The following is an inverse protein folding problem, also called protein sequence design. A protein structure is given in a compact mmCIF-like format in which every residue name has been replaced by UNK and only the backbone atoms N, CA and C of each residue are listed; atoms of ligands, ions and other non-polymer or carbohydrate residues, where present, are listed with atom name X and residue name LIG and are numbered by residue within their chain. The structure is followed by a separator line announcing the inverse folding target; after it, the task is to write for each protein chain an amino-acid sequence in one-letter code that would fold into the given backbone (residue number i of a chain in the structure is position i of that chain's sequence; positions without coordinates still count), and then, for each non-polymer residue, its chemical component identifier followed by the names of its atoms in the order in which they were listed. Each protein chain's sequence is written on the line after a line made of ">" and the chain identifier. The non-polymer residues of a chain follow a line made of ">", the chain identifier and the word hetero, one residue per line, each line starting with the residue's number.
data_IF_214432796572
#
_entry.id   IF_214432796572
#
_cell.length_a   1.000
_cell.length_b   1.000
_cell.length_c   1.000
_cell.angle_alpha   90.00
_cell.angle_beta   90.00
_cell.angle_gamma   90.00
#
_symmetry.space_group_name_H-M   'P 1'
#
loop_
_entity.id
_entity.type
_entity.pdbx_description
1 polymer ?
#
# COMPACT_ATOMS: atom_id res chain seq x y z
N UNK A 1 -19.31 -12.64 -66.07
CA UNK A 1 -18.44 -12.90 -65.69
C UNK A 1 -18.37 -13.03 -64.06
N UNK A 2 -17.66 -13.69 -63.72
CA UNK A 2 -16.87 -14.39 -62.23
C UNK A 2 -15.82 -14.03 -61.60
N UNK A 3 -15.59 -13.90 -60.85
CA UNK A 3 -14.52 -14.10 -59.72
C UNK A 3 -13.43 -13.32 -59.06
N UNK A 4 -13.54 -13.21 -57.77
CA UNK A 4 -11.61 -12.70 -56.81
C UNK A 4 -11.94 -12.18 -56.08
N UNK A 5 -12.56 -12.63 -54.52
CA UNK A 5 -11.48 -12.74 -52.91
C UNK A 5 -10.08 -11.72 -53.10
N UNK A 6 -9.79 -10.70 -52.11
CA UNK A 6 -9.20 -11.47 -50.85
C UNK A 6 -8.24 -10.62 -50.44
N UNK A 7 -8.58 -9.93 -49.10
CA UNK A 7 -7.87 -9.43 -48.14
C UNK A 7 -6.22 -8.57 -48.07
N UNK A 8 -6.32 -7.24 -47.44
CA UNK A 8 -5.35 -7.28 -46.13
C UNK A 8 -5.24 -5.62 -46.30
N UNK A 9 -5.63 -5.97 -44.51
CA UNK A 9 -4.57 -4.97 -43.38
C UNK A 9 -4.37 -2.94 -43.75
N UNK A 10 -4.57 -2.65 -42.77
CA UNK A 10 -3.95 -1.35 -42.29
C UNK A 10 -4.38 -1.16 -40.84
N UNK A 11 -2.96 -0.94 -39.86
CA UNK A 11 -2.16 -1.16 -39.02
C UNK A 11 -2.84 -0.08 -37.95
N UNK A 12 -4.30 -0.07 -36.98
CA UNK A 12 -4.59 0.98 -35.90
C UNK A 12 -4.27 0.47 -35.16
N UNK A 13 -4.25 -0.78 -34.29
CA UNK A 13 -4.20 -1.48 -33.48
C UNK A 13 -2.74 -1.29 -32.11
N UNK A 14 -2.05 -0.92 -32.17
CA UNK A 14 -0.42 -0.80 -31.68
C UNK A 14 0.32 0.16 -30.89
N UNK A 15 -0.85 1.10 -30.20
CA UNK A 15 -0.52 2.39 -29.90
C UNK A 15 -1.13 2.54 -28.31
N UNK A 16 -1.88 1.87 -27.82
CA UNK A 16 -3.15 1.72 -26.70
C UNK A 16 -2.19 0.42 -25.78
N UNK A 17 -1.04 -0.20 -26.24
CA UNK A 17 -0.56 -0.93 -25.07
C UNK A 17 0.60 -0.83 -24.12
N UNK A 18 1.25 0.74 -24.66
CA UNK A 18 2.97 0.48 -24.27
C UNK A 18 2.49 1.77 -22.80
N UNK A 19 1.56 2.37 -22.68
CA UNK A 19 1.65 3.34 -21.15
C UNK A 19 0.83 2.85 -20.09
N UNK A 20 -0.08 1.53 -20.42
CA UNK A 20 -0.43 0.71 -19.00
C UNK A 20 0.91 0.01 -18.36
N UNK A 21 1.91 -0.74 -19.27
CA UNK A 21 2.47 -1.22 -18.54
C UNK A 21 4.02 -0.64 -17.62
N UNK A 22 4.25 0.83 -18.11
CA UNK A 22 5.23 1.75 -17.63
C UNK A 22 4.79 2.60 -16.08
N UNK A 23 3.38 2.82 -15.61
CA UNK A 23 3.35 3.05 -14.63
C UNK A 23 2.95 1.22 -13.49
N UNK A 24 2.68 0.62 -13.94
CA UNK A 24 2.60 -0.74 -13.08
C UNK A 24 4.33 -1.02 -12.13
N UNK A 25 5.31 -0.98 -13.26
CA UNK A 25 7.02 -1.31 -12.78
C UNK A 25 7.28 -0.05 -12.19
N UNK A 26 6.78 1.47 -12.10
CA UNK A 26 7.03 2.36 -11.42
C UNK A 26 6.52 1.98 -10.08
N UNK A 27 5.39 1.38 -10.10
CA UNK A 27 5.13 1.39 -8.37
C UNK A 27 5.43 -0.19 -8.11
N UNK A 28 5.80 -0.94 -9.00
CA UNK A 28 6.33 -2.49 -8.28
C UNK A 28 7.55 -1.76 -7.99
N UNK A 29 8.11 -0.99 -8.37
CA UNK A 29 9.47 -0.53 -7.95
C UNK A 29 9.91 0.28 -6.83
N UNK A 30 8.37 1.11 -6.83
CA UNK A 30 8.91 1.55 -5.63
C UNK A 30 8.46 1.15 -4.30
N UNK A 31 7.44 0.48 -4.62
CA UNK A 31 7.03 -0.82 -3.79
C UNK A 31 8.59 -1.92 -3.11
N UNK A 32 9.35 -2.07 -3.98
CA UNK A 32 10.33 -2.64 -3.93
C UNK A 32 11.49 -2.05 -2.77
N UNK A 33 11.82 -0.78 -2.93
CA UNK A 33 12.24 0.26 -2.11
C UNK A 33 11.84 0.67 -1.24
N UNK A 34 10.89 0.46 -0.96
CA UNK A 34 9.55 0.80 0.41
C UNK A 34 9.69 -0.24 1.61
N UNK A 35 9.92 -1.66 0.41
CA UNK A 35 9.58 -3.06 1.24
C UNK A 35 11.00 -3.39 2.25
N UNK A 36 12.10 -2.55 2.49
CA UNK A 36 13.10 -2.83 2.92
C UNK A 36 13.36 -2.14 4.12
N UNK A 37 12.39 -1.27 4.58
CA UNK A 37 11.86 -0.36 5.97
C UNK A 37 10.96 -0.70 6.35
N UNK A 38 9.88 -1.46 6.35
CA UNK A 38 8.42 -1.76 6.95
C UNK A 38 8.39 -3.71 7.68
N UNK A 39 9.78 -4.37 7.21
CA UNK A 39 9.77 -5.36 7.72
C UNK A 39 9.72 -5.97 9.21
N UNK A 40 10.12 -5.15 9.97
CA UNK A 40 9.77 -5.62 11.51
C UNK A 40 7.99 -5.53 12.23
N UNK A 41 7.59 -4.47 11.42
CA UNK A 41 6.08 -4.22 12.20
C UNK A 41 5.07 -5.41 11.80
N UNK A 42 5.09 -6.16 11.49
CA UNK A 42 4.39 -7.40 10.74
C UNK A 42 4.61 -8.55 11.31
N UNK A 43 5.97 -8.40 12.00
CA UNK A 43 6.63 -10.12 12.53
C UNK A 43 5.48 -10.93 13.25
N UNK A 44 4.98 -12.15 12.74
CA UNK A 44 4.00 -12.82 13.55
C UNK A 44 2.50 -13.12 13.10
N UNK A 45 2.33 -12.07 11.69
CA UNK A 45 1.24 -11.71 11.54
C UNK A 45 1.14 -12.59 10.25
N UNK A 46 2.15 -13.42 9.50
CA UNK A 46 2.30 -15.06 8.61
C UNK A 46 1.04 -13.80 7.56
N UNK A 47 0.07 -14.45 6.95
CA UNK A 47 -0.83 -14.54 6.06
C UNK A 47 -2.38 -13.99 5.43
N UNK A 48 -2.44 -13.86 7.15
CA UNK A 48 -3.58 -13.68 7.98
C UNK A 48 -4.06 -11.93 8.00
N UNK A 49 -4.43 -11.23 6.89
CA UNK A 49 -4.90 -9.95 6.92
C UNK A 49 -5.82 -9.07 8.21
N UNK A 50 -6.32 -10.14 9.23
CA UNK A 50 -7.38 -9.36 10.59
C UNK A 50 -5.94 -9.28 11.28
N UNK A 51 -3.73 -10.58 11.14
CA UNK A 51 -3.55 -10.02 12.11
C UNK A 51 -2.23 -8.82 11.86
N UNK A 52 -2.88 -8.79 10.54
CA UNK A 52 -2.19 -7.73 9.91
C UNK A 52 -2.70 -6.34 10.46
N UNK A 53 -3.57 -5.81 10.24
CA UNK A 53 -4.43 -4.71 10.99
C UNK A 53 -4.16 -4.56 12.19
N UNK A 54 -4.42 -5.55 13.04
CA UNK A 54 -4.18 -5.54 14.64
C UNK A 54 -2.75 -5.53 14.94
N UNK A 55 -1.80 -5.92 14.50
CA UNK A 55 -0.20 -5.09 14.10
C UNK A 55 -0.01 -3.97 14.08
N UNK A 56 -0.82 -3.21 13.45
CA UNK A 56 -0.67 -1.68 12.82
C UNK A 56 -1.51 -1.07 14.05
N UNK A 57 -2.34 -1.23 14.41
CA UNK A 57 -3.25 -0.63 15.59
C UNK A 57 -2.15 -0.83 16.83
N UNK A 58 -1.36 -1.62 17.27
CA UNK A 58 -0.61 -1.68 17.73
C UNK A 58 0.37 -1.04 17.86
N UNK A 59 0.78 -0.73 17.11
CA UNK A 59 2.16 -0.21 16.65
C UNK A 59 1.68 1.36 16.88
N UNK A 60 -0.09 2.18 15.74
CA UNK A 60 -0.01 3.34 16.33
C UNK A 60 -0.15 3.60 17.61
N UNK A 61 -0.66 2.61 18.60
CA UNK A 61 -0.88 2.90 20.25
C UNK A 61 0.14 3.25 20.70
N UNK A 62 1.21 1.90 20.30
CA UNK A 62 2.53 3.00 20.89
C UNK A 62 3.21 4.22 20.20
N UNK A 63 3.07 4.06 18.98
CA UNK A 63 3.34 5.94 18.67
C UNK A 63 3.05 6.59 19.47
N UNK A 64 1.62 6.95 19.84
CA UNK A 64 0.72 7.48 20.66
C UNK A 64 1.20 8.10 21.67
N UNK A 65 1.44 7.02 22.44
CA UNK A 65 2.02 6.97 23.84
C UNK A 65 3.47 7.50 23.62
N UNK A 66 4.45 7.04 22.49
CA UNK A 66 5.95 8.13 22.64
C UNK A 66 6.03 9.24 22.67
N UNK A 67 4.87 10.24 21.77
CA UNK A 67 4.62 11.46 21.22
C UNK A 67 4.18 12.12 21.96
N UNK A 68 3.17 11.72 23.11
CA UNK A 68 2.19 11.97 24.36
C UNK A 68 3.38 12.87 25.23
N UNK A 69 4.56 12.36 25.42
CA UNK A 69 5.38 12.75 25.83
C UNK A 69 6.02 14.21 25.83
N UNK A 70 5.48 14.22 24.67
CA UNK A 70 5.99 16.03 24.24
C UNK A 70 4.93 16.93 24.34
N UNK A 71 5.13 17.55 25.21
CA UNK A 71 4.18 18.61 25.39
C UNK A 71 4.19 20.17 24.64
N UNK A 72 5.84 20.09 23.64
CA UNK A 72 6.19 21.55 22.73
C UNK A 72 5.02 21.42 21.92
N UNK A 73 4.80 20.13 21.50
CA UNK A 73 4.37 20.30 20.38
C UNK A 73 2.97 19.26 19.83
N UNK A 74 2.37 19.56 18.98
CA UNK A 74 1.08 18.72 18.39
C UNK A 74 1.51 17.34 17.78
N UNK A 75 2.49 16.78 18.02
CA UNK A 75 2.96 14.83 17.00
C UNK A 75 2.11 14.72 17.15
N UNK A 76 0.75 13.88 18.49
CA UNK A 76 0.03 13.14 18.52
C UNK A 76 -1.13 13.66 17.51
N UNK A 77 -1.45 14.95 17.29
CA UNK A 77 -2.76 15.47 16.65
C UNK A 77 -2.34 15.30 15.04
N UNK A 78 -0.56 15.17 14.31
CA UNK A 78 0.13 15.36 13.11
C UNK A 78 0.12 13.36 12.95
N UNK A 79 0.95 12.94 13.91
CA UNK A 79 0.53 11.44 14.35
C UNK A 79 -1.04 10.57 13.33
N UNK A 80 -2.00 11.32 14.65
CA UNK A 80 -3.13 10.50 13.81
C UNK A 80 -3.88 11.11 12.22
N UNK A 81 -3.47 12.28 12.36
CA UNK A 81 -3.95 12.74 10.53
C UNK A 81 -3.81 11.94 9.73
N UNK A 82 -2.26 10.75 10.09
CA UNK A 82 -1.85 9.90 9.30
C UNK A 82 -2.20 8.70 9.29
N UNK A 83 -2.78 8.35 10.61
CA UNK A 83 -2.86 6.84 11.15
C UNK A 83 -4.36 6.92 11.15
N UNK A 84 -5.42 7.66 10.83
CA UNK A 84 -6.95 7.93 11.32
C UNK A 84 -7.48 7.53 9.57
N UNK A 85 -7.97 5.94 9.47
CA UNK A 85 -9.33 5.97 8.23
C UNK A 85 -10.42 6.40 8.93
N UNK A 86 -11.34 6.91 8.12
CA UNK A 86 -12.77 6.45 8.27
C UNK A 86 -13.13 5.38 8.01
N UNK A 87 -12.69 4.30 7.13
CA UNK A 87 -12.94 2.83 6.64
C UNK A 87 -11.51 2.33 7.03
N UNK A 88 -11.28 1.42 7.58
CA UNK A 88 -10.03 0.46 7.70
C UNK A 88 -9.89 -0.08 6.51
N UNK A 89 -8.70 -0.26 5.91
CA UNK A 89 -8.26 -0.77 4.82
C UNK A 89 -9.07 -2.13 4.51
N UNK A 90 -8.90 -3.18 5.39
CA UNK A 90 -9.25 -4.16 5.47
C UNK A 90 -10.27 -4.57 4.60
N UNK A 91 -11.12 -3.42 5.28
CA UNK A 91 -13.00 -3.45 5.17
C UNK A 91 -13.19 -3.12 3.74
N UNK A 92 -11.85 -1.97 2.93
CA UNK A 92 -12.24 -2.10 1.92
C UNK A 92 -12.17 -2.60 0.46
N UNK A 93 -11.10 -4.31 1.16
CA UNK A 93 -10.40 -4.67 0.37
C UNK A 93 -11.43 -5.97 -0.67
N UNK A 94 -11.58 -6.66 -1.70
CA UNK A 94 -12.44 -6.84 -2.86
C UNK A 94 -12.97 -8.42 -1.35
N UNK A 95 -14.34 -9.09 -1.22
CA UNK A 95 -14.00 -10.05 -0.87
C UNK A 95 -13.60 -11.64 -1.46
N UNK A 96 -13.60 -11.42 -2.94
CA UNK A 96 -12.74 -12.16 -4.18
C UNK A 96 -11.00 -12.45 -3.45
N UNK A 97 -10.46 -11.41 -3.15
CA UNK A 97 -9.28 -11.89 -3.00
C UNK A 97 -8.41 -12.34 -2.09
N UNK A 98 -7.42 -13.52 -2.36
CA UNK A 98 -7.42 -14.25 -1.14
C UNK A 98 -6.36 -13.66 -0.17
N UNK A 99 -6.78 -14.21 1.03
CA UNK A 99 -6.00 -13.96 2.57
C UNK A 99 -4.57 -13.21 2.61
N UNK A 100 -4.00 -14.19 1.47
CA UNK A 100 -2.64 -13.68 1.33
C UNK A 100 -1.83 -12.87 0.16
N UNK A 101 -2.91 -12.71 -0.36
CA UNK A 101 -3.12 -10.83 -1.30
C UNK A 101 -3.24 -9.82 -0.83
N UNK A 102 -4.43 -10.14 0.51
CA UNK A 102 -5.00 -8.86 1.02
C UNK A 102 -3.84 -8.65 2.34
N UNK A 103 -3.42 -9.92 2.71
CA UNK A 103 -2.05 -9.20 4.00
C UNK A 103 -0.83 -8.71 2.93
N UNK A 104 -0.71 -9.25 2.65
CA UNK A 104 0.70 -8.20 1.67
C UNK A 104 0.24 -7.03 0.98
N UNK A 105 -1.30 -6.58 0.27
CA UNK A 105 -0.96 -5.45 0.33
C UNK A 105 -1.45 -4.53 1.42
N UNK A 106 -2.14 -4.90 2.60
CA UNK A 106 -2.06 -4.26 3.93
C UNK A 106 -0.73 -4.15 4.53
N UNK A 107 0.02 -5.19 4.48
CA UNK A 107 1.40 -4.90 4.88
C UNK A 107 2.43 -4.02 4.23
N UNK A 108 2.31 -3.54 2.90
CA UNK A 108 2.39 -2.64 2.43
C UNK A 108 2.22 -1.30 2.85
N UNK A 109 0.86 -1.29 2.39
CA UNK A 109 0.02 -0.35 3.25
C UNK A 109 0.09 0.10 4.55
N UNK A 110 -0.10 -0.25 5.32
CA UNK A 110 0.15 0.32 6.75
C UNK A 110 1.55 -0.03 6.85
N UNK A 111 2.62 -0.50 6.73
CA UNK A 111 4.09 -0.69 6.67
C UNK A 111 4.75 1.01 6.32
N UNK A 112 3.96 1.54 4.88
CA UNK A 112 4.42 2.85 4.46
C UNK A 112 3.66 3.53 5.37
N UNK A 113 2.99 4.19 6.01
CA UNK A 113 1.97 4.80 7.01
C UNK A 113 2.80 4.99 8.51
N UNK A 114 3.38 3.59 8.79
CA UNK A 114 3.92 3.22 10.43
C UNK A 114 5.27 3.52 9.64
N UNK A 115 6.27 3.53 8.85
CA UNK A 115 7.44 4.10 8.55
C UNK A 115 7.46 5.97 8.09
N UNK A 116 6.31 6.12 7.94
CA UNK A 116 6.16 8.01 8.24
C UNK A 116 5.93 8.20 9.47
N UNK A 117 5.45 7.55 10.23
CA UNK A 117 5.29 7.84 11.46
C UNK A 117 6.55 7.81 11.86
N UNK A 118 7.53 7.27 12.29
CA UNK A 118 8.72 6.45 12.75
C UNK A 118 9.18 7.79 12.04
N UNK A 119 9.56 8.12 10.94
CA UNK A 119 10.19 9.39 10.51
C UNK A 119 9.89 10.94 11.25
N UNK A 120 7.96 11.10 11.48
CA UNK A 120 8.03 12.26 12.09
C UNK A 120 8.63 11.80 13.47
N UNK A 121 8.61 10.75 13.94
CA UNK A 121 9.11 10.82 15.54
C UNK A 121 10.72 11.12 15.67
N UNK A 122 11.30 10.72 14.56
CA UNK A 122 12.75 10.83 14.99
C UNK A 122 13.35 12.24 14.27
N UNK A 123 12.35 13.23 13.91
CA UNK A 123 12.00 14.57 13.21
C UNK A 123 11.95 15.12 14.43
N UNK A 124 11.64 15.03 15.53
CA UNK A 124 11.64 15.61 16.93
C UNK A 124 13.07 16.13 17.37
#
# INVERSE_FOLDING_TARGET
>A
MSVFRKYFTGPRAWVSSLVLAGIAAIIATVLVLLLSEGRGYFRGAGDDPQKVYEAYLSHVEAYEQELAADEDYNWVGIMRGMTREAVPMLEQLPEEMSDKEKARLLKSYYGDILAGVEKLKNAR
#
